data_IF_529441050620
#
_entry.id   IF_529441050620
#
_cell.length_a   1.000
_cell.length_b   1.000
_cell.length_c   1.000
_cell.angle_alpha   90.00
_cell.angle_beta   90.00
_cell.angle_gamma   90.00
#
_symmetry.space_group_name_H-M   'P 1'
#
loop_
_entity.id
_entity.type
_entity.pdbx_description
1 polymer ?
#
# COMPACT_ATOMS: atom_id res chain seq x y z
N UNK A 1 23.39 -2.34 -0.27
CA UNK A 1 23.31 -0.76 -0.17
C UNK A 1 21.45 -0.87 -0.24
N UNK A 2 21.34 -0.23 1.13
CA UNK A 2 20.08 0.25 1.38
C UNK A 2 19.37 0.80 -0.08
N UNK A 3 20.21 2.10 -0.74
CA UNK A 3 19.93 3.23 -1.42
C UNK A 3 20.98 3.62 -2.21
N UNK A 4 21.17 3.75 -3.52
CA UNK A 4 22.28 4.13 -4.21
C UNK A 4 21.54 5.83 -4.25
N UNK A 5 21.94 6.83 -3.25
CA UNK A 5 21.23 7.99 -3.67
C UNK A 5 21.36 8.85 -4.57
N UNK A 6 23.10 8.78 -5.37
CA UNK A 6 22.78 9.18 -6.38
C UNK A 6 22.31 8.90 -7.89
N UNK A 7 22.10 7.74 -7.88
CA UNK A 7 20.82 7.29 -8.61
C UNK A 7 19.42 7.08 -8.44
N UNK A 8 19.22 6.66 -7.30
CA UNK A 8 17.68 7.61 -6.92
C UNK A 8 17.15 9.39 -7.27
N UNK A 9 17.96 10.06 -6.65
CA UNK A 9 18.35 11.59 -7.34
C UNK A 9 18.38 11.85 -8.98
N UNK A 10 19.11 10.59 -9.99
CA UNK A 10 18.66 10.77 -11.14
C UNK A 10 17.06 10.40 -11.80
N UNK A 11 16.58 10.02 -11.27
CA UNK A 11 14.99 9.64 -11.53
C UNK A 11 14.21 11.02 -11.18
N UNK A 12 13.39 11.32 -12.71
CA UNK A 12 12.55 12.62 -12.49
C UNK A 12 11.43 12.55 -11.59
N UNK A 13 10.65 12.28 -11.44
CA UNK A 13 9.77 11.39 -10.39
C UNK A 13 10.50 12.01 -9.13
N UNK A 14 11.41 11.05 -8.23
CA UNK A 14 12.39 11.63 -7.28
C UNK A 14 12.43 12.62 -7.23
N UNK A 15 13.64 13.15 -7.94
CA UNK A 15 13.42 14.59 -8.04
C UNK A 15 12.78 16.07 -8.16
N UNK A 16 11.78 15.29 -8.64
CA UNK A 16 10.72 15.85 -8.53
C UNK A 16 10.30 16.33 -6.96
N UNK A 17 9.97 15.36 -6.52
CA UNK A 17 9.16 15.31 -4.79
C UNK A 17 10.63 15.85 -3.60
N UNK A 18 11.77 16.04 -4.23
CA UNK A 18 12.96 16.34 -3.42
C UNK A 18 13.06 17.91 -3.71
N UNK A 19 12.80 18.57 -4.85
CA UNK A 19 12.97 19.64 -5.26
C UNK A 19 11.50 20.44 -4.80
N UNK A 20 10.39 20.15 -4.74
CA UNK A 20 9.51 20.46 -3.74
C UNK A 20 9.24 20.38 -2.34
N UNK A 21 10.31 19.64 -1.65
CA UNK A 21 10.63 19.92 -0.26
C UNK A 21 10.20 21.58 -0.02
N UNK A 22 10.78 22.37 0.18
CA UNK A 22 10.66 23.56 0.80
C UNK A 22 9.44 24.67 0.10
N UNK A 23 9.02 24.43 -0.71
CA UNK A 23 7.61 24.64 -0.92
C UNK A 23 6.61 24.05 -0.19
N UNK A 24 6.36 22.78 -0.05
CA UNK A 24 5.85 21.78 0.32
C UNK A 24 6.24 22.92 2.12
N UNK A 25 6.84 22.35 2.92
CA UNK A 25 7.01 22.65 4.49
C UNK A 25 6.98 24.51 4.28
N UNK A 26 7.32 25.10 3.67
CA UNK A 26 7.28 26.80 4.20
C UNK A 26 5.62 26.93 3.74
N UNK A 27 4.44 26.13 2.69
CA UNK A 27 3.16 26.35 3.01
C UNK A 27 2.30 25.82 4.30
N UNK A 28 2.55 24.35 4.34
CA UNK A 28 2.24 23.36 5.14
C UNK A 28 2.46 23.52 6.60
N UNK A 29 4.04 23.64 6.64
CA UNK A 29 4.77 23.68 7.96
C UNK A 29 4.08 25.08 9.64
N UNK A 30 3.85 25.63 8.75
CA UNK A 30 3.48 27.15 10.05
C UNK A 30 2.17 26.67 10.20
N UNK A 31 1.03 26.33 9.44
CA UNK A 31 -0.36 25.35 9.31
C UNK A 31 -0.69 24.49 10.40
N UNK A 32 0.21 23.46 10.11
CA UNK A 32 -0.29 22.48 11.47
C UNK A 32 0.85 23.05 12.24
N UNK A 33 1.47 24.22 12.26
CA UNK A 33 1.95 24.37 13.69
C UNK A 33 1.32 25.06 14.99
N UNK A 34 0.06 25.82 14.20
CA UNK A 34 -0.89 26.65 14.67
C UNK A 34 -2.29 25.74 14.58
N UNK A 35 -2.63 24.44 14.80
CA UNK A 35 -3.58 23.74 14.17
C UNK A 35 -5.19 24.61 14.70
N UNK A 36 -4.96 25.23 15.63
CA UNK A 36 -6.30 26.88 16.12
C UNK A 36 -6.80 27.04 14.78
N UNK A 37 -5.40 27.84 13.89
CA UNK A 37 -5.75 28.49 12.60
C UNK A 37 -6.27 27.50 11.50
N UNK A 38 -6.03 26.23 11.43
CA UNK A 38 -6.37 25.43 10.62
C UNK A 38 -7.31 25.15 9.48
N UNK A 39 -8.01 25.71 8.77
CA UNK A 39 -9.31 25.79 8.24
C UNK A 39 -9.33 24.50 6.93
N UNK A 40 -10.74 24.37 6.90
CA UNK A 40 -11.20 22.91 6.28
C UNK A 40 -10.04 22.34 5.02
N UNK A 41 -9.77 24.41 3.97
CA UNK A 41 -9.40 24.00 2.75
C UNK A 41 -7.71 23.60 3.00
N UNK A 42 -7.28 24.21 3.80
CA UNK A 42 -6.03 24.05 4.16
C UNK A 42 -5.56 22.62 4.57
N UNK A 43 -6.06 21.98 4.88
CA UNK A 43 -6.42 20.42 4.93
C UNK A 43 -6.62 19.77 4.01
N UNK A 44 -7.39 20.38 3.24
CA UNK A 44 -7.98 19.46 1.74
C UNK A 44 -6.87 19.51 1.18
N UNK A 45 -6.38 21.01 1.19
CA UNK A 45 -4.93 21.33 0.25
C UNK A 45 -3.95 20.32 0.45
N UNK A 46 -3.63 19.58 1.80
CA UNK A 46 -2.99 19.00 2.54
C UNK A 46 -2.60 17.42 1.64
N UNK A 47 -3.82 17.28 1.68
CA UNK A 47 -4.52 15.97 1.48
C UNK A 47 -4.21 15.66 -0.07
N UNK A 48 -4.19 17.06 -0.85
CA UNK A 48 -4.21 16.42 -2.57
C UNK A 48 -2.99 16.73 -2.96
N UNK A 49 -2.63 15.48 -3.55
CA UNK A 49 -0.90 15.49 -4.63
C UNK A 49 -1.01 16.40 -5.36
N UNK A 50 -1.98 17.39 -5.75
CA UNK A 50 -1.60 18.68 -6.49
C UNK A 50 -1.01 19.68 -5.88
N UNK A 51 -0.46 19.65 -4.32
CA UNK A 51 -0.36 20.74 -3.41
C UNK A 51 0.56 20.17 -2.68
N UNK A 52 0.81 18.81 -2.32
CA UNK A 52 1.51 18.04 -1.75
C UNK A 52 2.77 17.57 -1.83
N UNK A 53 2.68 17.18 -3.36
CA UNK A 53 3.34 17.06 -4.40
C UNK A 53 4.18 15.14 -4.47
N UNK A 54 3.76 14.81 -3.47
CA UNK A 54 4.40 13.80 -2.38
C UNK A 54 3.64 12.76 -2.15
N UNK A 55 2.32 12.64 -1.73
CA UNK A 55 1.83 11.97 -1.06
C UNK A 55 0.16 11.75 -1.82
N UNK A 56 0.16 10.61 -2.61
CA UNK A 56 -0.86 9.99 -3.51
C UNK A 56 -2.05 9.52 -2.51
N UNK A 57 -3.23 9.68 -2.52
CA UNK A 57 -4.33 8.92 -2.22
C UNK A 57 -4.73 9.05 -0.81
N UNK A 58 -4.19 10.49 -0.12
CA UNK A 58 -4.50 11.04 1.01
C UNK A 58 -6.18 11.23 0.99
N UNK A 59 -6.10 11.65 0.21
CA UNK A 59 -7.89 12.28 -0.25
C UNK A 59 -9.04 11.18 0.37
N UNK A 60 -8.59 9.80 -0.49
CA UNK A 60 -9.34 8.87 -0.22
C UNK A 60 -10.34 8.26 1.17
N UNK A 61 -9.93 8.46 2.22
CA UNK A 61 -9.88 8.62 3.57
C UNK A 61 -9.29 9.53 4.27
N UNK A 62 -8.83 10.60 4.33
CA UNK A 62 -8.78 11.83 4.91
C UNK A 62 -9.63 12.61 5.14
N UNK A 63 -10.82 12.94 3.87
CA UNK A 63 -11.40 13.33 3.75
C UNK A 63 -12.41 13.49 4.66
N UNK A 64 -12.41 12.47 5.70
CA UNK A 64 -13.43 12.33 6.16
C UNK A 64 -13.06 12.87 7.75
N UNK A 65 -11.80 13.24 7.94
CA UNK A 65 -11.39 13.88 9.08
C UNK A 65 -12.55 15.73 8.95
N UNK A 66 -12.10 16.05 8.12
CA UNK A 66 -12.67 17.40 7.75
C UNK A 66 -14.38 17.35 7.77
N UNK A 67 -15.08 16.41 8.72
CA UNK A 67 -16.56 16.42 9.08
C UNK A 67 -16.66 16.87 10.49
N UNK A 68 -15.70 16.48 11.02
CA UNK A 68 -15.36 17.35 12.27
C UNK A 68 -14.00 18.06 12.48
N UNK A 69 -14.08 19.48 12.14
CA UNK A 69 -13.19 19.82 12.30
C UNK A 69 -12.83 20.39 13.59
N UNK A 70 -13.40 20.54 14.86
CA UNK A 70 -13.15 20.65 16.12
C UNK A 70 -11.92 19.64 16.61
N UNK A 71 -12.42 18.40 16.49
CA UNK A 71 -11.75 17.01 16.79
C UNK A 71 -10.27 16.93 16.05
N UNK A 72 -10.23 17.36 14.73
CA UNK A 72 -9.38 17.14 13.76
C UNK A 72 -8.39 18.71 14.63
N UNK A 73 -8.58 19.30 14.89
CA UNK A 73 -7.75 20.73 15.15
C UNK A 73 -7.09 19.89 16.70
N UNK A 74 -8.10 19.67 17.44
CA UNK A 74 -7.59 18.96 18.98
C UNK A 74 -6.56 17.74 18.52
N UNK A 75 -7.08 16.76 17.65
CA UNK A 75 -5.81 15.66 17.44
C UNK A 75 -4.59 16.21 16.92
N UNK A 76 -4.87 17.50 16.06
CA UNK A 76 -3.31 17.42 15.58
C UNK A 76 -2.61 18.83 16.26
N UNK A 77 -3.17 19.30 17.49
CA UNK A 77 -3.17 20.26 18.62
C UNK A 77 -2.40 19.08 19.63
N UNK A 78 -2.85 18.02 19.86
CA UNK A 78 -2.13 16.87 20.81
C UNK A 78 -1.01 16.52 19.68
N UNK A 79 -0.70 15.94 18.61
CA UNK A 79 -0.06 15.54 17.66
C UNK A 79 1.33 16.13 17.53
N UNK A 80 1.18 17.79 17.91
CA UNK A 80 2.21 18.16 17.77
C UNK A 80 2.93 18.63 19.15
N UNK A 81 2.35 18.49 20.05
CA UNK A 81 2.41 19.14 21.55
C UNK A 81 3.92 17.98 21.69
N UNK A 82 5.44 18.80 21.57
CA UNK A 82 6.27 18.31 21.76
C UNK A 82 6.86 18.55 23.39
N UNK A 83 5.90 18.76 24.07
CA UNK A 83 6.15 18.43 25.47
C UNK A 83 5.93 16.98 25.93
N UNK A 84 5.30 16.43 25.03
CA UNK A 84 4.82 14.83 25.52
C UNK A 84 5.51 14.47 24.70
N UNK A 85 5.93 12.76 24.97
CA UNK A 85 6.35 11.57 24.40
C UNK A 85 5.59 11.39 23.18
N UNK A 86 6.24 10.89 22.13
CA UNK A 86 5.59 11.28 20.93
C UNK A 86 4.70 9.66 20.67
N UNK A 87 5.02 8.43 21.43
CA UNK A 87 3.93 7.37 21.64
C UNK A 87 2.72 8.14 21.75
N UNK A 88 2.91 8.94 22.95
CA UNK A 88 1.26 9.45 23.67
C UNK A 88 0.52 10.10 23.20
N UNK A 89 1.16 10.98 22.04
CA UNK A 89 0.16 12.14 21.48
C UNK A 89 -0.29 11.31 20.20
N UNK A 90 0.54 10.06 19.58
CA UNK A 90 0.40 9.48 18.33
C UNK A 90 -0.77 8.73 18.61
N UNK A 91 -0.87 8.08 19.70
CA UNK A 91 -1.42 7.37 20.21
C UNK A 91 -3.29 8.43 20.61
N UNK A 92 -3.25 9.21 21.53
CA UNK A 92 -4.10 10.02 21.67
C UNK A 92 -4.45 10.86 20.08
N UNK A 93 -3.51 11.50 19.01
CA UNK A 93 -4.18 11.81 17.64
C UNK A 93 -5.03 11.01 17.31
N UNK A 94 -4.74 9.51 17.41
CA UNK A 94 -5.19 8.41 16.09
C UNK A 94 -6.92 7.71 16.48
N UNK A 95 -6.65 8.32 18.02
CA UNK A 95 -7.93 7.87 18.39
C UNK A 95 -8.85 9.13 18.29
N UNK A 96 -8.62 10.00 18.15
CA UNK A 96 -9.95 11.63 18.10
C UNK A 96 -10.15 11.42 16.48
N UNK A 97 -9.56 11.18 15.62
CA UNK A 97 -9.88 11.30 14.42
C UNK A 97 -10.43 10.06 13.30
N UNK A 98 -11.95 10.36 12.71
CA UNK A 98 -11.82 9.10 11.83
C UNK A 98 -11.09 9.62 10.23
N UNK A 99 -10.05 8.73 9.85
CA UNK A 99 -9.99 9.07 8.54
C UNK A 99 -8.97 9.50 8.36
N UNK A 100 -7.75 9.72 9.57
CA UNK A 100 -6.74 10.26 9.42
C UNK A 100 -5.76 9.12 10.49
N UNK A 101 -4.91 8.17 9.51
CA UNK A 101 -4.38 7.05 10.16
C UNK A 101 -2.82 7.58 9.98
N UNK A 102 -2.14 6.23 10.14
CA UNK A 102 -0.63 7.18 10.51
C UNK A 102 0.01 7.57 8.87
N UNK A 103 -0.16 6.83 7.95
CA UNK A 103 -0.27 7.62 6.42
C UNK A 103 -0.27 9.01 6.23
N UNK A 104 -1.45 10.01 7.41
CA UNK A 104 -1.88 10.69 7.02
C UNK A 104 -1.20 11.68 8.40
N UNK A 105 -1.29 11.23 9.91
CA UNK A 105 -0.67 11.76 10.72
C UNK A 105 0.99 12.01 10.73
N UNK A 106 1.62 11.08 10.20
CA UNK A 106 3.07 11.17 10.45
C UNK A 106 3.44 11.86 8.86
N UNK A 107 3.19 12.33 7.34
CA UNK A 107 3.44 13.41 6.86
C UNK A 107 2.78 14.83 7.58
N UNK A 108 2.21 14.97 8.05
CA UNK A 108 1.51 15.91 9.64
C UNK A 108 2.83 16.53 10.16
N UNK A 109 3.34 14.84 10.97
CA UNK A 109 4.58 15.68 11.74
C UNK A 109 6.05 15.86 10.93
N UNK A 110 6.07 15.02 9.79
CA UNK A 110 7.10 15.60 9.06
C UNK A 110 7.33 16.93 8.26
N UNK A 111 5.91 17.48 8.05
CA UNK A 111 5.86 18.96 7.87
C UNK A 111 6.28 19.67 8.83
N UNK A 112 5.49 19.68 10.56
CA UNK A 112 5.68 20.23 11.72
C UNK A 112 6.96 20.16 11.94
N UNK A 113 7.77 19.26 12.04
CA UNK A 113 8.96 18.93 12.51
C UNK A 113 9.98 18.57 11.36
N UNK A 114 10.48 18.77 10.64
CA UNK A 114 11.46 17.97 9.14
C UNK A 114 12.41 17.33 9.86
N UNK A 115 13.05 17.56 10.83
CA UNK A 115 14.08 17.42 11.61
C UNK A 115 13.86 15.58 12.54
N UNK A 116 12.73 15.99 13.14
CA UNK A 116 12.47 14.90 14.02
C UNK A 116 11.33 13.59 13.68
N UNK A 117 10.28 13.70 12.56
CA UNK A 117 9.82 12.64 12.18
C UNK A 117 9.47 11.85 11.10
N UNK A 118 10.22 10.84 10.67
CA UNK A 118 9.83 10.50 9.31
C UNK A 118 8.46 10.18 9.46
N UNK A 119 8.26 9.46 8.09
CA UNK A 119 6.98 9.39 7.44
C UNK A 119 6.75 7.38 7.24
N UNK A 120 5.64 7.12 8.09
CA UNK A 120 5.58 5.45 8.22
C UNK A 120 3.78 5.54 7.51
N UNK A 121 3.72 4.81 6.15
CA UNK A 121 2.85 4.85 5.07
C UNK A 121 2.88 3.80 4.84
N UNK A 122 2.58 3.16 3.60
CA UNK A 122 1.83 1.93 2.85
C UNK A 122 3.14 1.58 1.58
N UNK A 123 4.17 2.56 1.74
CA UNK A 123 5.34 3.23 0.82
C UNK A 123 6.30 2.63 1.34
N UNK A 124 6.47 3.28 3.16
CA UNK A 124 7.63 2.95 3.49
C UNK A 124 8.22 1.68 4.26
N UNK A 125 6.57 1.48 5.38
CA UNK A 125 6.68 -0.14 5.72
C UNK A 125 7.10 -1.68 4.63
N UNK A 126 6.63 -1.42 3.47
CA UNK A 126 6.83 -2.42 2.54
C UNK A 126 8.34 -2.45 2.32
N UNK A 127 9.08 -1.35 1.79
CA UNK A 127 10.22 -1.36 1.47
C UNK A 127 11.37 -1.18 2.46
N UNK A 128 10.85 -0.95 4.00
CA UNK A 128 11.56 -0.88 5.04
C UNK A 128 11.74 -2.64 5.59
N UNK A 129 10.68 -3.57 5.05
CA UNK A 129 11.00 -5.05 5.03
C UNK A 129 11.48 -5.69 4.10
N UNK A 130 11.03 -5.36 2.82
CA UNK A 130 12.12 -5.91 1.76
C UNK A 130 13.95 -5.15 1.65
N UNK A 131 14.02 -4.41 2.36
CA UNK A 131 15.09 -4.25 2.74
C UNK A 131 16.44 -4.64 4.00
N UNK A 132 15.33 -5.29 5.01
CA UNK A 132 15.71 -5.56 6.45
C UNK A 132 15.80 -4.91 7.47
N UNK A 133 15.00 -3.70 7.00
CA UNK A 133 15.24 -2.34 8.07
C UNK A 133 14.33 -2.71 8.98
N UNK A 134 12.86 -3.16 8.49
CA UNK A 134 12.16 -2.81 9.39
C UNK A 134 12.47 -3.60 10.97
N UNK A 135 11.88 -2.59 11.92
CA UNK A 135 12.33 -2.66 13.01
C UNK A 135 11.25 -4.49 13.72
N UNK A 136 11.80 -4.81 15.18
CA UNK A 136 10.97 -5.66 15.49
C UNK A 136 10.21 -5.20 16.95
N UNK A 137 9.46 -5.43 17.31
CA UNK A 137 8.03 -4.79 18.10
C UNK A 137 7.80 -5.87 19.11
N UNK A 138 8.13 -4.90 20.54
CA UNK A 138 7.79 -5.86 21.70
C UNK A 138 6.04 -6.66 22.03
N UNK A 139 5.73 -7.80 22.69
CA UNK A 139 4.83 -8.06 22.79
C UNK A 139 3.18 -7.03 23.30
N UNK A 140 2.84 -6.53 22.68
CA UNK A 140 1.66 -5.73 23.32
C UNK A 140 2.24 -3.97 23.00
N UNK A 141 3.00 -3.68 22.44
CA UNK A 141 3.43 -2.35 21.89
C UNK A 141 1.72 -1.45 21.45
N UNK A 142 1.51 -0.66 21.73
CA UNK A 142 0.61 0.57 21.36
C UNK A 142 1.14 0.84 20.12
N UNK A 143 0.16 1.49 18.93
CA UNK A 143 1.21 2.35 17.80
C UNK A 143 2.01 3.30 18.10
N UNK A 144 1.72 4.24 18.88
CA UNK A 144 2.66 5.03 19.21
C UNK A 144 3.94 4.90 19.34
N UNK A 145 4.05 3.65 20.46
CA UNK A 145 5.35 3.18 20.70
C UNK A 145 5.71 2.59 19.91
N UNK A 146 5.12 2.42 18.62
CA UNK A 146 5.38 1.13 17.36
C UNK A 146 6.07 2.58 16.22
N UNK A 147 5.10 3.84 16.58
CA UNK A 147 5.93 4.68 15.66
C UNK A 147 6.65 5.36 15.75
N UNK A 148 7.29 5.28 17.54
CA UNK A 148 8.67 5.63 18.16
C UNK A 148 9.58 4.92 17.92
N UNK A 149 9.50 3.90 17.85
CA UNK A 149 10.47 2.50 17.21
C UNK A 149 10.91 2.75 15.93
N UNK A 150 9.92 2.86 14.93
CA UNK A 150 10.22 2.75 13.38
C UNK A 150 10.91 4.41 13.03
N UNK A 151 10.34 5.25 14.01
CA UNK A 151 10.99 6.88 13.48
C UNK A 151 12.54 6.73 13.85
N UNK A 152 12.77 6.29 14.76
CA UNK A 152 14.20 5.88 15.33
C UNK A 152 14.72 5.33 14.23
N UNK A 153 14.48 4.21 13.60
CA UNK A 153 14.86 3.84 12.85
C UNK A 153 15.26 4.72 11.39
N UNK A 154 14.10 4.97 11.01
CA UNK A 154 14.22 6.59 9.87
C UNK A 154 14.84 7.56 9.98
N UNK A 155 15.25 7.95 11.56
CA UNK A 155 16.09 8.85 11.95
C UNK A 155 17.03 8.34 11.77
N UNK A 156 18.17 7.13 11.81
CA UNK A 156 19.05 6.50 12.04
C UNK A 156 19.58 6.45 10.02
N UNK A 157 18.49 6.05 9.41
CA UNK A 157 18.50 5.86 8.19
C UNK A 157 19.01 6.74 7.39
N UNK A 158 18.59 7.90 7.20
CA UNK A 158 18.47 9.50 7.30
C UNK A 158 19.99 9.83 7.47
N UNK A 159 20.12 9.96 8.66
CA UNK A 159 21.75 10.23 8.65
C UNK A 159 22.93 9.60 8.21
N UNK A 160 22.69 8.42 8.24
CA UNK A 160 23.57 7.09 7.78
C UNK A 160 23.68 7.30 6.04
N UNK A 161 22.45 7.53 5.43
CA UNK A 161 22.30 7.96 3.99
C UNK A 161 22.74 9.48 3.48
N UNK A 162 22.67 10.49 4.58
CA UNK A 162 23.59 11.83 4.61
C UNK A 162 22.27 12.46 4.22
N UNK A 163 20.67 12.08 4.03
CA UNK A 163 19.98 12.87 3.67
C UNK A 163 19.02 13.05 4.59
N UNK A 164 18.19 14.35 4.23
CA UNK A 164 16.83 14.95 5.24
C UNK A 164 15.83 13.68 5.11
N UNK A 165 14.36 14.02 5.76
CA UNK A 165 13.17 12.92 6.07
C UNK A 165 12.99 12.94 4.95
N UNK A 166 12.37 13.83 4.23
CA UNK A 166 11.72 14.22 3.51
C UNK A 166 12.15 13.64 2.21
N UNK A 167 13.41 14.10 1.81
CA UNK A 167 14.06 12.90 0.88
C UNK A 167 14.01 11.58 1.34
N UNK A 168 14.56 11.02 2.58
CA UNK A 168 13.95 9.52 2.87
C UNK A 168 12.98 9.18 2.32
N UNK A 169 11.74 9.74 2.70
CA UNK A 169 10.26 9.37 2.16
C UNK A 169 10.30 9.20 0.68
N UNK A 170 11.19 10.25 0.13
CA UNK A 170 11.11 10.07 -1.80
C UNK A 170 11.68 8.93 -2.00
N UNK A 171 12.81 8.65 -1.25
CA UNK A 171 13.58 7.29 -1.94
C UNK A 171 13.30 6.06 -1.54
N UNK A 172 12.08 6.02 -0.88
CA UNK A 172 10.62 4.90 -0.80
C UNK A 172 10.28 4.41 -1.94
N UNK A 173 10.23 5.25 -3.07
CA UNK A 173 9.40 4.97 -4.53
C UNK A 173 10.55 4.45 -5.24
N UNK A 174 11.83 4.60 -5.32
CA UNK A 174 12.70 3.98 -6.13
C UNK A 174 12.64 2.39 -6.84
N UNK A 175 12.33 1.67 -5.67
CA UNK A 175 11.75 0.53 -6.20
C UNK A 175 10.88 0.11 -7.28
N UNK A 176 9.64 0.80 -7.06
CA UNK A 176 8.74 1.05 -7.34
C UNK A 176 8.85 2.15 -9.09
N UNK A 177 9.70 2.80 -8.65
CA UNK A 177 9.88 3.63 -9.85
C UNK A 177 10.93 3.21 -10.90
N UNK A 178 11.69 2.31 -10.39
CA UNK A 178 12.14 1.55 -11.27
C UNK A 178 12.02 0.44 -11.78
N UNK A 179 10.74 -0.26 -11.34
CA UNK A 179 9.65 -1.29 -11.74
C UNK A 179 9.67 -0.92 -12.85
N UNK A 180 8.39 0.45 -12.95
CA UNK A 180 7.93 1.25 -13.64
C UNK A 180 8.72 2.09 -15.31
N UNK A 181 9.87 2.21 -14.72
CA UNK A 181 10.89 2.58 -15.53
C UNK A 181 11.48 1.83 -16.82
N UNK A 182 12.03 0.31 -16.28
CA UNK A 182 12.21 -0.95 -16.78
C UNK A 182 10.98 -1.13 -17.72
N UNK A 183 9.69 -1.09 -17.10
CA UNK A 183 8.48 -0.79 -17.87
C UNK A 183 8.49 -0.26 -18.96
N UNK A 184 9.42 -0.38 -19.73
CA UNK A 184 9.39 0.46 -20.97
C UNK A 184 9.94 -0.75 -22.35
N UNK A 185 9.47 -1.93 -21.82
CA UNK A 185 9.31 -3.32 -22.10
C UNK A 185 8.62 -4.48 -20.87
N UNK A 186 7.57 -3.95 -20.49
CA UNK A 186 6.73 -4.86 -19.84
C UNK A 186 5.14 -4.97 -20.84
N UNK A 187 4.85 -6.13 -21.50
CA UNK A 187 3.52 -5.95 -22.11
C UNK A 187 2.65 -6.24 -21.23
N UNK A 188 1.62 -5.64 -22.08
CA UNK A 188 -0.03 -5.67 -21.26
C UNK A 188 -0.04 -6.90 -20.45
N UNK A 189 0.50 -8.02 -20.31
CA UNK A 189 0.94 -9.48 -19.22
C UNK A 189 1.19 -9.54 -18.71
N UNK A 190 2.61 -8.58 -18.47
CA UNK A 190 3.59 -8.68 -16.82
C UNK A 190 2.31 -7.24 -16.14
N UNK A 191 1.74 -6.67 -16.37
CA UNK A 191 0.93 -5.49 -15.88
C UNK A 191 0.02 -6.51 -15.58
N UNK A 192 -0.95 -7.48 -15.77
CA UNK A 192 -1.73 -8.04 -15.75
C UNK A 192 -1.62 -9.02 -14.04
N UNK A 193 -0.03 -9.72 -14.87
CA UNK A 193 0.40 -10.68 -13.74
C UNK A 193 0.70 -9.81 -12.31
N UNK A 194 1.38 -8.49 -12.25
CA UNK A 194 1.90 -7.24 -11.45
C UNK A 194 0.35 -7.48 -10.19
N UNK A 195 -0.91 -7.04 -11.34
CA UNK A 195 -2.45 -6.74 -10.68
C UNK A 195 -2.67 -7.74 -9.58
N UNK A 196 -2.98 -9.08 -10.35
CA UNK A 196 -2.87 -9.69 -9.43
C UNK A 196 -2.16 -10.41 -8.31
N UNK A 197 -0.76 -10.49 -8.36
CA UNK A 197 -0.06 -10.58 -7.18
C UNK A 197 -0.34 -9.80 -6.40
N UNK A 198 -0.74 -7.95 -6.60
CA UNK A 198 -0.75 -7.30 -5.44
C UNK A 198 -2.23 -7.67 -4.61
N UNK A 199 -3.26 -7.19 -5.65
CA UNK A 199 -4.28 -8.19 -4.92
C UNK A 199 -4.72 -9.44 -3.80
N UNK A 200 -3.71 -10.40 -4.25
CA UNK A 200 -3.84 -11.96 -3.45
C UNK A 200 -3.30 -11.57 -2.28
N UNK A 201 -1.99 -10.39 -2.19
CA UNK A 201 -1.35 -9.82 -0.85
C UNK A 201 -2.61 -9.12 -0.14
N UNK A 202 -3.03 -8.10 -0.60
CA UNK A 202 -4.00 -7.48 0.28
C UNK A 202 -5.14 -8.05 0.62
N UNK A 203 -5.58 -9.48 -0.02
CA UNK A 203 -6.89 -9.95 0.30
C UNK A 203 -6.30 -11.12 1.23
N UNK A 204 -4.77 -11.47 1.50
CA UNK A 204 -4.16 -12.23 2.72
C UNK A 204 -4.46 -11.46 3.93
N UNK A 205 -3.85 -10.37 3.60
CA UNK A 205 -3.52 -9.30 4.77
C UNK A 205 -4.97 -8.88 5.42
N UNK A 206 -6.09 -8.74 4.91
CA UNK A 206 -7.08 -7.98 5.02
C UNK A 206 -8.31 -9.51 6.50
N UNK A 207 -7.68 -10.45 5.89
CA UNK A 207 -7.96 -11.73 6.89
C UNK A 207 -7.67 -12.00 7.66
N UNK A 208 -6.57 -11.20 8.41
CA UNK A 208 -5.90 -11.06 9.79
C UNK A 208 -6.29 -10.28 10.74
N UNK A 209 -6.95 -9.40 10.34
CA UNK A 209 -7.13 -7.77 11.38
C UNK A 209 -8.84 -7.88 11.52
N UNK A 210 -9.62 -8.85 11.34
CA UNK A 210 -11.45 -8.68 11.95
C UNK A 210 -11.53 -9.65 12.90
N UNK A 211 -11.39 -8.88 14.10
CA UNK A 211 -12.56 -9.86 14.85
C UNK A 211 -13.73 -9.44 14.86
N UNK A 212 -14.66 -9.64 14.09
CA UNK A 212 -16.00 -9.60 14.38
C UNK A 212 -16.27 -11.34 14.21
N UNK A 213 -17.17 -11.94 14.64
CA UNK A 213 -18.08 -13.09 14.69
C UNK A 213 -18.63 -13.69 13.69
N UNK A 214 -17.76 -14.27 12.82
CA UNK A 214 -17.58 -15.20 11.44
C UNK A 214 -16.73 -15.95 11.70
N UNK A 215 -17.05 -16.87 11.00
CA UNK A 215 -15.58 -18.41 11.26
C UNK A 215 -15.28 -17.76 9.63
N UNK A 216 -14.15 -17.05 9.90
CA UNK A 216 -13.56 -16.36 8.50
C UNK A 216 -12.10 -17.88 8.61
N UNK A 217 -12.26 -18.42 7.65
CA UNK A 217 -11.09 -19.57 7.34
C UNK A 217 -9.79 -18.93 7.17
N UNK A 218 -8.62 -18.84 7.66
CA UNK A 218 -7.27 -18.64 7.42
C UNK A 218 -6.89 -18.10 6.13
N UNK A 219 -6.11 -17.41 5.27
CA UNK A 219 -6.30 -17.40 4.18
C UNK A 219 -4.43 -16.63 4.21
N UNK A 220 -3.53 -17.36 4.99
CA UNK A 220 -2.13 -17.41 4.63
C UNK A 220 -1.73 -16.61 3.28
N UNK A 221 -1.05 -16.00 3.08
CA UNK A 221 0.33 -15.70 1.94
C UNK A 221 1.22 -16.76 1.90
N UNK A 222 1.54 -17.66 1.44
CA UNK A 222 2.77 -18.79 2.16
C UNK A 222 3.82 -19.02 1.09
N UNK A 223 3.70 -17.36 0.19
CA UNK A 223 4.63 -17.05 -1.19
C UNK A 223 5.58 -15.75 -0.98
N UNK A 224 6.34 -15.40 -1.02
CA UNK A 224 7.02 -14.13 -1.75
C UNK A 224 6.39 -13.68 -2.52
N UNK A 225 6.04 -12.13 -3.22
CA UNK A 225 5.57 -11.57 -4.08
C UNK A 225 6.46 -11.91 -5.04
N UNK A 226 7.75 -12.03 -5.49
CA UNK A 226 8.71 -12.27 -6.13
C UNK A 226 8.23 -13.98 -6.58
N UNK A 227 8.06 -14.37 -5.64
CA UNK A 227 7.63 -16.24 -6.17
C UNK A 227 6.48 -16.24 -6.87
N UNK A 228 5.28 -15.94 -5.91
CA UNK A 228 4.16 -15.44 -6.88
C UNK A 228 3.88 -15.07 -8.47
N UNK A 229 4.66 -13.52 -8.54
CA UNK A 229 4.73 -13.25 -10.00
C UNK A 229 5.13 -14.35 -10.78
N UNK A 230 6.86 -15.06 -10.37
CA UNK A 230 6.92 -16.35 -11.60
C UNK A 230 6.43 -17.24 -11.45
N UNK A 231 5.21 -17.71 -10.25
CA UNK A 231 4.60 -18.42 -10.67
C UNK A 231 3.02 -18.28 -11.57
N UNK A 232 2.53 -16.91 -11.72
CA UNK A 232 1.64 -16.47 -12.04
C UNK A 232 2.22 -16.66 -13.56
N UNK A 233 3.42 -16.22 -14.26
CA UNK A 233 3.99 -16.41 -15.51
C UNK A 233 4.08 -17.67 -15.78
N UNK A 234 4.65 -18.51 -15.21
CA UNK A 234 3.89 -20.19 -15.13
C UNK A 234 3.10 -20.52 -15.40
N UNK A 235 2.08 -20.20 -14.84
CA UNK A 235 0.39 -20.74 -15.07
C UNK A 235 -0.08 -20.14 -16.28
N UNK A 236 0.08 -18.74 -16.27
CA UNK A 236 0.35 -18.01 -17.97
C UNK A 236 0.46 -19.06 -19.35
N UNK A 237 2.09 -19.42 -19.05
CA UNK A 237 2.72 -19.60 -19.99
C UNK A 237 1.79 -21.13 -20.41
N UNK A 238 1.76 -22.08 -19.10
CA UNK A 238 1.30 -23.33 -19.10
C UNK A 238 -0.14 -23.44 -20.11
N UNK A 239 -0.98 -22.47 -19.75
CA UNK A 239 -2.50 -22.62 -20.13
C UNK A 239 -2.46 -21.64 -22.04
N UNK A 240 -1.11 -21.24 -22.08
CA UNK A 240 -1.35 -20.53 -23.21
C UNK A 240 -2.09 -19.07 -23.29
N UNK A 241 -2.02 -18.46 -21.98
CA UNK A 241 -3.13 -17.54 -22.06
C UNK A 241 -4.58 -17.39 -21.94
N UNK A 242 -4.82 -18.51 -22.15
CA UNK A 242 -6.32 -19.00 -21.88
C UNK A 242 -6.90 -19.11 -19.86
N UNK A 243 -8.11 -18.67 -20.09
CA UNK A 243 -8.79 -19.09 -18.54
C UNK A 243 -8.59 -20.60 -18.72
N UNK A 244 -8.06 -20.88 -17.15
CA UNK A 244 -7.67 -22.29 -16.64
C UNK A 244 -9.11 -23.33 -16.58
N UNK A 245 -10.16 -22.24 -16.73
CA UNK A 245 -11.77 -23.31 -15.73
C UNK A 245 -12.19 -23.43 -17.37
N UNK A 246 -12.03 -22.59 -18.40
CA UNK A 246 -13.39 -22.00 -19.50
C UNK A 246 -12.58 -22.24 -20.75
N UNK A 247 -11.02 -22.36 -21.09
CA UNK A 247 -10.42 -21.50 -21.87
C UNK A 247 -10.35 -20.66 -22.85
N UNK A 248 -11.39 -20.19 -22.68
CA UNK A 248 -11.73 -18.50 -23.35
C UNK A 248 -10.03 -18.17 -23.52
N UNK A 249 -9.62 -17.20 -24.23
CA UNK A 249 -8.40 -16.27 -24.41
C UNK A 249 -8.39 -14.89 -23.44
N UNK A 250 -7.56 -14.91 -22.78
CA UNK A 250 -7.56 -13.67 -21.51
C UNK A 250 -6.84 -12.69 -22.30
N UNK A 251 -7.47 -11.43 -22.22
CA UNK A 251 -8.02 -10.33 -22.76
C UNK A 251 -6.71 -9.40 -21.39
N UNK A 252 -5.83 -8.81 -21.95
CA UNK A 252 -4.65 -8.27 -20.69
C UNK A 252 -5.09 -7.12 -21.25
N UNK A 253 -4.68 -6.70 -21.81
CA UNK A 253 -5.29 -4.52 -22.54
C UNK A 253 -7.15 -4.49 -23.23
N UNK A 254 -7.49 -5.50 -23.21
CA UNK A 254 -8.41 -5.49 -23.86
C UNK A 254 -9.53 -4.39 -23.60
N UNK A 255 -10.79 -4.33 -24.40
CA UNK A 255 -11.67 -3.30 -23.64
C UNK A 255 -12.51 -3.76 -22.56
N UNK A 256 -12.70 -5.40 -22.92
CA UNK A 256 -13.67 -6.22 -22.12
C UNK A 256 -12.95 -6.76 -20.49
N UNK A 257 -13.40 -6.27 -19.62
CA UNK A 257 -13.01 -5.84 -18.34
C UNK A 257 -13.19 -7.50 -17.68
N UNK A 258 -14.13 -8.09 -18.22
CA UNK A 258 -14.99 -9.17 -17.96
C UNK A 258 -13.94 -10.60 -18.31
N UNK A 259 -12.92 -10.47 -19.59
CA UNK A 259 -12.28 -11.25 -20.28
C UNK A 259 -10.62 -11.31 -19.38
N UNK A 260 -10.59 -10.25 -18.74
CA UNK A 260 -9.30 -10.23 -17.94
C UNK A 260 -8.74 -10.99 -16.95
N UNK A 261 -7.51 -11.11 -16.98
CA UNK A 261 -7.03 -12.68 -16.34
C UNK A 261 -7.56 -12.00 -14.61
N UNK A 262 -7.83 -13.12 -13.95
CA UNK A 262 -8.02 -13.32 -12.28
C UNK A 262 -7.21 -14.05 -11.67
N UNK A 263 -6.43 -13.81 -10.95
CA UNK A 263 -6.39 -15.06 -9.73
C UNK A 263 -7.22 -15.91 -8.98
N UNK A 264 -7.43 -16.97 -8.99
CA UNK A 264 -8.36 -18.03 -8.32
C UNK A 264 -7.80 -19.11 -7.73
N UNK A 265 -8.59 -19.30 -6.51
CA UNK A 265 -7.73 -20.59 -5.75
C UNK A 265 -8.52 -22.00 -6.07
N UNK A 266 -7.92 -23.02 -6.39
CA UNK A 266 -8.74 -24.07 -6.86
C UNK A 266 -9.41 -24.70 -5.49
N UNK A 267 -8.56 -24.57 -4.65
CA UNK A 267 -9.30 -25.01 -2.90
C UNK A 267 -9.57 -23.36 -2.77
N UNK A 268 -10.76 -22.96 -2.11
CA UNK A 268 -10.89 -21.62 -1.91
C UNK A 268 -11.15 -21.16 0.00
N UNK A 269 -10.80 -22.64 0.51
CA UNK A 269 -10.99 -23.18 1.86
C UNK A 269 -8.75 -23.03 2.27
N UNK A 270 -8.34 -23.22 0.89
CA UNK A 270 -6.51 -23.14 1.30
C UNK A 270 -5.97 -21.96 0.96
N UNK A 271 -4.84 -22.15 1.19
CA UNK A 271 -4.12 -20.75 1.29
C UNK A 271 -3.59 -20.69 -0.50
N UNK A 272 -2.68 -19.08 -0.26
CA UNK A 272 -2.51 -18.99 -1.71
C UNK A 272 -0.84 -19.27 -1.67
N UNK A 273 -0.57 -20.48 -2.00
CA UNK A 273 0.54 -21.28 -2.18
C UNK A 273 0.92 -22.07 -3.37
N UNK A 274 1.93 -22.65 -3.98
CA UNK A 274 2.22 -23.19 -4.53
C UNK A 274 1.60 -24.37 -4.89
N UNK A 275 0.71 -24.94 -6.22
CA UNK A 275 -0.39 -25.64 -6.60
C UNK A 275 -1.47 -25.82 -6.29
N UNK A 276 -2.08 -24.44 -5.31
CA UNK A 276 -3.71 -24.05 -5.19
C UNK A 276 -4.27 -23.26 -5.93
N UNK A 277 -3.38 -22.37 -6.70
CA UNK A 277 -3.58 -21.40 -7.51
C UNK A 277 -3.84 -21.50 -9.00
N UNK A 278 -4.51 -20.96 -9.92
CA UNK A 278 -4.81 -20.57 -11.30
C UNK A 278 -5.47 -19.39 -12.00
N UNK A 279 -4.64 -18.84 -12.97
CA UNK A 279 -5.67 -17.93 -13.70
C UNK A 279 -6.73 -18.03 -14.54
N UNK A 280 -8.07 -17.60 -14.22
CA UNK A 280 -9.13 -17.26 -14.28
C UNK A 280 -9.32 -15.74 -14.94
N UNK A 281 -10.95 -15.74 -16.09
CA UNK A 281 -11.24 -14.80 -16.64
C UNK A 281 -11.59 -14.30 -15.25
N UNK A 282 -12.58 -13.14 -15.38
CA UNK A 282 -12.56 -12.17 -14.06
C UNK A 282 -14.13 -12.58 -14.26
N UNK A 283 -14.95 -13.10 -14.96
CA UNK A 283 -16.45 -13.18 -15.12
C UNK A 283 -16.65 -14.59 -14.31
N UNK A 284 -15.13 -15.70 -14.53
CA UNK A 284 -15.38 -16.60 -14.05
C UNK A 284 -15.18 -16.79 -12.99
N UNK A 285 -13.94 -15.91 -12.38
CA UNK A 285 -13.72 -16.07 -11.00
C UNK A 285 -15.03 -15.62 -9.84
N UNK A 286 -15.32 -14.67 -10.46
CA UNK A 286 -16.88 -14.26 -10.22
C UNK A 286 -18.21 -15.20 -10.17
N UNK A 287 -18.12 -15.87 -10.97
CA UNK A 287 -19.32 -17.33 -11.63
C UNK A 287 -18.80 -18.55 -10.48
N UNK A 288 -17.99 -18.61 -10.73
CA UNK A 288 -17.11 -19.95 -9.30
C UNK A 288 -17.42 -19.57 -8.22
N UNK A 289 -16.83 -17.95 -7.19
CA UNK A 289 -17.53 -18.13 -6.11
C UNK A 289 -16.13 -18.77 -5.02
N UNK A 290 -17.46 -19.85 -4.13
CA UNK A 290 -16.92 -20.68 -3.23
C UNK A 290 -16.91 -21.86 -3.62
N UNK A 291 -17.99 -21.87 -4.67
CA UNK A 291 -18.15 -23.16 -5.11
C UNK A 291 -16.47 -23.98 -5.75
N UNK A 292 -16.78 -25.52 -5.04
CA UNK A 292 -15.51 -26.55 -5.58
C UNK A 292 -15.49 -26.65 -7.11
N UNK A 293 -13.85 -26.32 -7.53
CA UNK A 293 -13.52 -26.20 -8.84
C UNK A 293 -13.89 -27.12 -9.91
N UNK A 294 -13.75 -28.39 -9.02
CA UNK A 294 -14.66 -29.65 -9.60
C UNK A 294 -15.76 -29.52 -10.20
N UNK A 295 -16.90 -29.32 -9.12
CA UNK A 295 -18.17 -29.10 -9.44
C UNK A 295 -18.26 -27.85 -10.28
N UNK A 296 -18.09 -27.20 -10.16
CA UNK A 296 -17.85 -25.83 -11.55
C UNK A 296 -17.59 -26.12 -12.82
N UNK A 297 -16.74 -26.94 -13.10
CA UNK A 297 -15.77 -27.37 -14.48
C UNK A 297 -16.58 -28.56 -14.80
N UNK A 298 -17.49 -29.59 -13.72
CA UNK A 298 -18.84 -30.16 -14.51
C UNK A 298 -19.71 -29.33 -15.00
N UNK A 299 -20.24 -28.58 -14.06
CA UNK A 299 -21.45 -27.44 -14.77
C UNK A 299 -21.28 -27.01 -16.07
N UNK A 300 -19.78 -26.46 -15.83
CA UNK A 300 -19.68 -25.91 -16.83
C UNK A 300 -19.89 -26.41 -18.27
N UNK A 301 -19.06 -27.58 -18.62
CA UNK A 301 -19.53 -29.16 -19.28
C UNK A 301 -20.68 -29.00 -19.78
N UNK A 302 -21.70 -29.27 -18.60
CA UNK A 302 -23.23 -29.50 -19.40
C UNK A 302 -23.71 -28.42 -20.12
N UNK A 303 -23.28 -27.01 -19.39
CA UNK A 303 -23.92 -26.00 -20.91
C UNK A 303 -23.28 -25.63 -22.03
N UNK A 304 -21.65 -26.53 -22.02
CA UNK A 304 -21.20 -26.33 -23.25
C UNK A 304 -21.97 -27.51 -24.21
N UNK A 305 -22.62 -28.37 -23.69
CA UNK A 305 -23.03 -29.98 -24.03
C UNK A 305 -22.16 -30.28 -24.38
N UNK A 306 -20.77 -30.46 -23.57
CA UNK A 306 -20.65 -31.50 -23.27
C UNK A 306 -20.38 -32.72 -22.25
N UNK A 307 -21.03 -33.72 -22.73
CA UNK A 307 -21.73 -34.55 -21.96
C UNK A 307 -21.17 -36.25 -22.25
#
# INVERSE_FOLDING_TARGET
MLFNVDKALSLPDIRHIVAKRDEVLDRFGPIFRDPQSLTKQDYLDFLSFKHNHHWTGLERLGRRATDDMESLREAITVLVDETKPIADRFVSALSMVNGAGPATLTPILLLTYPDRYGVWNGTSEPEMREQGVWPAFPQGTSEGERYEIINSVLLQLAKDLKVDLWTLDALWWLSKLERQNTGHYLGSKDIAIWNMAEQANQTAKQSYGQTVERTIKNKDLRLSKEALIAHLKELLEETGDRCAISGVVLQFDGPDLQLRPSLDRIDSSGHYELGNLQVVARFINFWKRDTEDFEFRRLLAIVRGES
#
